data_IF_482213341588
#
_entry.id   IF_482213341588
#
_cell.length_a   1.000
_cell.length_b   1.000
_cell.length_c   1.000
_cell.angle_alpha   90.00
_cell.angle_beta   90.00
_cell.angle_gamma   90.00
#
_symmetry.space_group_name_H-M   'P 1'
#
loop_
_entity.id
_entity.type
_entity.pdbx_description
1 polymer ?
#
# COMPACT_ATOMS: atom_id res chain seq x y z
N UNK A 1 -0.47 45.52 6.26
CA UNK A 1 0.21 44.29 6.53
C UNK A 1 -0.07 43.41 7.27
N UNK A 2 -1.36 42.96 7.98
CA UNK A 2 -1.62 42.05 8.59
C UNK A 2 -2.32 40.48 7.90
N UNK A 3 -2.40 41.07 6.30
CA UNK A 3 -3.38 39.92 5.21
C UNK A 3 -2.08 38.76 4.75
N UNK A 4 -0.49 39.66 4.41
CA UNK A 4 -0.17 38.52 3.77
C UNK A 4 0.64 37.61 4.85
N UNK A 5 0.61 37.82 6.45
CA UNK A 5 0.98 36.77 7.63
C UNK A 5 -0.51 36.17 7.84
N UNK A 6 -1.21 36.18 7.90
CA UNK A 6 -2.63 35.11 7.69
C UNK A 6 -2.14 34.26 6.66
N UNK A 7 -1.81 34.48 5.13
CA UNK A 7 -2.21 33.30 4.03
C UNK A 7 -0.42 32.79 4.71
N UNK A 8 -0.09 33.48 4.74
CA UNK A 8 1.74 32.39 5.04
C UNK A 8 1.44 31.11 5.94
N UNK A 9 0.80 31.91 7.06
CA UNK A 9 -0.02 30.78 8.13
C UNK A 9 -1.02 29.59 7.62
N UNK A 10 -1.43 30.34 7.11
CA UNK A 10 -2.62 29.31 6.62
C UNK A 10 -1.77 28.27 5.39
N UNK A 11 -0.74 28.39 4.67
CA UNK A 11 -0.03 27.42 3.24
C UNK A 11 0.54 26.99 4.37
N UNK A 12 1.24 27.16 5.18
CA UNK A 12 2.53 26.28 5.94
C UNK A 12 1.26 25.30 6.69
N UNK A 13 0.34 25.76 7.67
CA UNK A 13 -0.56 25.06 8.19
C UNK A 13 -1.23 23.64 7.15
N UNK A 14 -1.58 23.95 5.94
CA UNK A 14 -1.67 23.00 5.06
C UNK A 14 -0.53 22.09 4.57
N UNK A 15 0.41 22.63 4.26
CA UNK A 15 1.63 21.49 3.94
C UNK A 15 2.15 21.09 4.92
N UNK A 16 2.05 21.04 6.78
CA UNK A 16 2.65 20.34 7.22
C UNK A 16 1.65 19.55 7.37
N UNK A 17 0.11 19.49 7.13
CA UNK A 17 -0.89 18.10 7.52
C UNK A 17 -0.58 17.65 5.99
N UNK A 18 -0.74 17.70 4.56
CA UNK A 18 -0.26 17.17 3.82
C UNK A 18 0.85 16.40 3.89
N UNK A 19 2.13 16.76 4.59
CA UNK A 19 3.24 15.78 4.83
C UNK A 19 3.09 15.17 5.91
N UNK A 20 2.27 15.06 6.74
CA UNK A 20 1.81 14.27 7.82
C UNK A 20 1.06 13.18 7.44
N UNK A 21 0.24 13.48 6.54
CA UNK A 21 -0.94 12.41 5.82
C UNK A 21 0.24 11.53 5.59
N UNK A 22 0.55 11.96 4.59
CA UNK A 22 1.89 11.24 3.53
C UNK A 22 2.70 10.47 4.50
N UNK A 23 3.00 11.02 5.13
CA UNK A 23 3.89 10.21 6.44
C UNK A 23 2.84 9.15 7.14
N UNK A 24 2.28 8.79 7.51
CA UNK A 24 1.08 7.92 7.81
C UNK A 24 0.91 7.29 7.23
N UNK A 25 0.59 7.56 6.28
CA UNK A 25 0.30 6.22 4.79
C UNK A 25 1.70 5.59 4.12
N UNK A 26 2.77 5.88 4.47
CA UNK A 26 3.70 5.77 4.57
C UNK A 26 4.09 4.56 4.89
N UNK A 27 3.77 4.98 6.79
CA UNK A 27 4.24 4.08 7.86
C UNK A 27 3.14 2.85 7.56
N UNK A 28 1.87 3.20 7.47
CA UNK A 28 1.07 2.07 7.09
C UNK A 28 1.37 0.96 6.20
N UNK A 29 1.54 1.72 4.96
CA UNK A 29 2.31 0.71 3.82
C UNK A 29 3.28 0.27 3.59
N UNK A 30 4.43 0.79 4.75
CA UNK A 30 5.77 -0.12 4.92
C UNK A 30 5.30 -1.55 6.37
N UNK A 31 3.97 -0.83 6.97
CA UNK A 31 3.52 -2.34 8.26
C UNK A 31 3.04 -3.65 7.43
N UNK A 32 2.35 -3.02 6.65
CA UNK A 32 1.77 -3.70 5.62
C UNK A 32 2.39 -4.83 4.83
N UNK A 33 3.52 -4.31 4.28
CA UNK A 33 4.24 -4.95 3.66
C UNK A 33 5.41 -5.49 3.94
N UNK A 34 5.96 -5.17 5.31
CA UNK A 34 6.81 -5.41 5.91
C UNK A 34 6.49 -7.20 7.20
N UNK A 35 4.86 -6.72 7.91
CA UNK A 35 4.48 -7.81 7.88
C UNK A 35 4.26 -9.01 7.18
N UNK A 36 3.45 -8.70 5.95
CA UNK A 36 3.44 -9.89 4.57
C UNK A 36 4.79 -10.14 4.37
N UNK A 37 6.02 -9.66 4.58
CA UNK A 37 7.08 -10.22 3.86
C UNK A 37 7.71 -11.31 4.40
N UNK A 38 7.52 -10.85 6.03
CA UNK A 38 7.85 -11.70 7.27
C UNK A 38 7.40 -12.84 7.67
N UNK A 39 5.95 -12.98 7.36
CA UNK A 39 5.38 -13.71 6.80
C UNK A 39 5.78 -14.70 5.87
N UNK A 40 5.47 -14.53 4.61
CA UNK A 40 6.37 -15.42 3.56
C UNK A 40 7.69 -15.60 3.33
N UNK A 41 8.30 -15.20 3.94
CA UNK A 41 9.86 -15.47 4.39
C UNK A 41 9.69 -16.79 5.59
N UNK A 42 9.11 -16.87 6.29
CA UNK A 42 8.34 -18.06 7.06
C UNK A 42 7.64 -19.41 6.15
N UNK A 43 7.27 -19.14 5.23
CA UNK A 43 6.54 -19.95 4.36
C UNK A 43 5.55 -20.56 5.49
N UNK A 44 4.55 -19.39 5.61
CA UNK A 44 3.85 -20.13 6.10
C UNK A 44 2.43 -21.29 5.77
N UNK A 45 2.23 -22.15 6.31
CA UNK A 45 1.51 -23.05 5.52
C UNK A 45 -0.17 -22.74 5.00
N UNK A 46 -0.44 -21.86 6.15
CA UNK A 46 -1.85 -21.29 5.31
C UNK A 46 -2.01 -20.14 4.23
N UNK A 47 -1.07 -19.82 3.58
CA UNK A 47 -0.71 -19.01 2.28
C UNK A 47 -0.55 -19.83 1.38
N UNK A 48 -0.34 -21.68 1.41
CA UNK A 48 0.01 -22.18 -0.25
C UNK A 48 -1.26 -22.46 -0.51
N UNK A 49 -2.58 -22.49 0.18
CA UNK A 49 -3.58 -22.71 -0.50
C UNK A 49 -3.68 -21.79 -1.60
N UNK A 50 -3.50 -20.42 -1.31
CA UNK A 50 -3.44 -19.19 -2.20
C UNK A 50 -2.75 -19.32 -2.95
N UNK A 51 -1.28 -19.60 -3.05
CA UNK A 51 -0.93 -19.79 -4.51
C UNK A 51 -1.11 -20.90 -5.38
N UNK A 52 -1.14 -22.24 -5.04
CA UNK A 52 -2.12 -23.16 -5.63
C UNK A 52 -3.14 -22.95 -6.28
N UNK A 53 -4.04 -21.95 -5.73
CA UNK A 53 -5.56 -21.50 -6.24
C UNK A 53 -5.23 -20.84 -8.07
N UNK A 54 -4.05 -20.13 -7.86
CA UNK A 54 -3.67 -19.75 -9.07
C UNK A 54 -2.85 -20.68 -9.95
N UNK A 55 -2.01 -22.01 -9.65
CA UNK A 55 -2.09 -22.77 -10.91
C UNK A 55 -0.74 -23.13 -10.12
N UNK A 56 -0.21 -22.63 -9.11
CA UNK A 56 1.42 -23.67 -8.76
C UNK A 56 1.05 -24.70 -7.90
N UNK A 57 1.86 -25.61 -7.98
CA UNK A 57 1.90 -26.78 -7.33
C UNK A 57 2.56 -26.37 -5.95
N UNK A 58 2.24 -27.43 -4.90
CA UNK A 58 2.58 -26.93 -3.37
C UNK A 58 4.36 -26.86 -3.24
N UNK A 59 4.83 -27.48 -3.98
CA UNK A 59 6.89 -27.70 -4.32
C UNK A 59 6.64 -25.96 -4.62
N UNK A 60 6.18 -25.54 -5.55
CA UNK A 60 6.63 -24.11 -6.55
C UNK A 60 6.07 -23.22 -5.25
N UNK A 61 5.07 -23.11 -4.72
CA UNK A 61 4.57 -22.18 -3.25
C UNK A 61 5.59 -22.18 -2.80
N UNK A 62 5.99 -23.10 -2.10
CA UNK A 62 6.93 -22.96 -1.08
C UNK A 62 8.49 -22.53 -1.41
N UNK A 63 8.35 -22.80 -2.64
CA UNK A 63 9.70 -22.18 -3.45
C UNK A 63 9.88 -20.45 -3.40
N UNK A 64 8.56 -20.04 -4.23
CA UNK A 64 7.93 -19.00 -4.14
C UNK A 64 7.99 -17.97 -3.23
N UNK A 65 6.93 -18.57 -2.06
CA UNK A 65 6.66 -17.53 -1.34
C UNK A 65 7.69 -16.98 -0.36
N UNK A 66 9.19 -17.26 -0.15
CA UNK A 66 10.16 -16.51 0.36
C UNK A 66 10.68 -15.47 -0.64
N UNK A 67 10.86 -15.79 -2.11
CA UNK A 67 10.91 -14.74 -2.85
C UNK A 67 9.82 -13.18 -2.77
N UNK A 68 8.75 -13.59 -2.58
CA UNK A 68 7.71 -12.77 -2.56
C UNK A 68 8.13 -12.36 -1.48
N UNK A 69 7.96 -12.93 0.11
CA UNK A 69 8.69 -12.04 0.92
C UNK A 69 9.79 -11.13 1.05
N UNK A 70 10.95 -11.49 0.03
CA UNK A 70 12.00 -10.57 -0.12
C UNK A 70 11.47 -9.45 -1.06
N UNK A 71 10.75 -9.91 -2.03
CA UNK A 71 10.23 -8.77 -2.23
C UNK A 71 9.43 -7.57 -1.89
N UNK A 72 8.45 -8.25 -0.84
CA UNK A 72 7.40 -7.36 0.08
C UNK A 72 8.39 -6.36 0.76
N UNK A 73 9.62 -6.28 1.60
CA UNK A 73 9.98 -5.94 2.49
C UNK A 73 10.62 -5.17 1.16
N UNK A 74 11.62 -5.20 0.44
CA UNK A 74 12.11 -3.82 -0.70
C UNK A 74 10.57 -3.05 -0.82
N UNK A 75 9.63 -3.41 -1.05
CA UNK A 75 8.71 -2.42 -1.39
C UNK A 75 8.28 -2.16 -0.06
N UNK A 76 8.23 -2.27 0.71
CA UNK A 76 7.96 -1.85 2.25
C UNK A 76 9.11 -0.50 2.19
N UNK A 77 10.78 -0.77 2.07
CA UNK A 77 11.20 0.15 2.60
C UNK A 77 11.42 1.16 1.60
N UNK A 78 11.32 0.96 -0.09
CA UNK A 78 11.04 1.37 -0.49
C UNK A 78 9.79 2.61 -0.72
N UNK A 79 8.93 2.28 -0.29
CA UNK A 79 7.60 2.69 -0.07
C UNK A 79 8.15 4.01 1.27
N UNK A 80 8.46 3.57 2.23
CA UNK A 80 8.94 4.48 3.11
C UNK A 80 10.01 5.50 2.99
N UNK A 81 11.09 5.29 2.52
CA UNK A 81 12.17 6.08 1.77
C UNK A 81 12.11 6.81 0.82
N UNK A 82 11.62 6.27 -0.25
CA UNK A 82 11.45 6.49 -1.70
C UNK A 82 10.23 6.49 -2.87
N UNK A 83 8.90 6.67 -2.13
CA UNK A 83 7.81 6.55 -2.77
C UNK A 83 7.87 6.75 -4.41
N UNK A 84 8.00 6.65 -5.50
CA UNK A 84 8.24 6.58 -6.52
C UNK A 84 7.28 6.03 -7.11
N UNK A 85 6.64 6.28 -8.41
CA UNK A 85 5.07 5.95 -8.91
C UNK A 85 4.84 4.47 -8.97
N UNK A 86 5.99 4.29 -9.78
CA UNK A 86 5.85 2.66 -9.84
C UNK A 86 5.85 1.47 -9.01
N UNK A 87 6.27 2.14 -7.98
CA UNK A 87 6.53 1.13 -6.91
C UNK A 87 5.25 1.40 -5.98
N UNK A 88 4.62 2.69 -5.69
CA UNK A 88 3.22 2.45 -5.35
C UNK A 88 2.27 2.26 -6.24
N UNK A 89 2.27 2.05 -7.24
CA UNK A 89 1.11 1.47 -8.01
C UNK A 89 1.37 0.07 -8.06
N UNK A 90 2.69 -1.06 -7.79
CA UNK A 90 2.84 -1.89 -8.01
C UNK A 90 2.21 -2.60 -6.72
N UNK A 91 2.64 -1.65 -5.01
CA UNK A 91 2.20 -1.96 -3.99
C UNK A 91 0.92 -2.09 -4.26
N UNK A 92 -0.24 -0.87 -4.25
CA UNK A 92 -1.26 -1.10 -4.72
C UNK A 92 -2.18 -2.64 -5.30
N UNK A 93 -1.34 -2.89 -6.71
CA UNK A 93 -1.88 -3.78 -7.59
C UNK A 93 -1.62 -5.36 -6.99
N UNK A 94 -0.64 -5.49 -6.36
CA UNK A 94 -0.36 -6.46 -5.51
C UNK A 94 -0.89 -7.16 -4.40
N UNK A 95 -1.18 -5.86 -3.64
CA UNK A 95 -2.19 -5.89 -2.55
C UNK A 95 -3.71 -6.30 -2.60
N UNK A 96 -3.73 -5.48 -3.99
CA UNK A 96 -5.05 -6.13 -4.31
C UNK A 96 -5.01 -7.46 -4.61
N UNK A 97 -4.18 -8.31 -5.64
CA UNK A 97 -4.22 -9.18 -6.09
C UNK A 97 -4.32 -10.38 -4.94
N UNK A 98 -3.28 -9.72 -3.72
CA UNK A 98 -3.32 -10.78 -2.56
C UNK A 98 -4.50 -10.57 -1.56
N UNK A 99 -5.14 -9.31 -1.86
CA UNK A 99 -6.78 -9.50 -1.09
C UNK A 99 -7.69 -10.33 -1.78
N UNK A 100 -7.40 -10.12 -2.99
CA UNK A 100 -8.55 -11.26 -3.88
C UNK A 100 -8.14 -12.42 -3.92
N UNK A 101 -6.72 -13.13 -3.86
CA UNK A 101 -6.74 -14.40 -3.12
C UNK A 101 -7.40 -15.60 -2.82
N UNK A 102 -8.31 -14.56 -1.53
CA UNK A 102 -8.51 -14.81 -0.99
C UNK A 102 -9.94 -15.99 -0.93
N UNK A 103 -10.67 -14.81 -1.66
CA UNK A 103 -12.06 -15.43 -1.88
C UNK A 103 -12.02 -16.63 -3.33
N UNK A 104 -10.72 -15.82 -4.12
CA UNK A 104 -10.17 -17.51 -4.95
C UNK A 104 -10.21 -18.72 -4.66
N UNK A 105 -9.43 -18.78 -3.33
CA UNK A 105 -8.65 -19.88 -2.76
C UNK A 105 -9.74 -20.67 -1.81
N UNK A 106 -10.95 -20.09 -1.66
CA UNK A 106 -12.20 -20.87 -0.98
C UNK A 106 -12.75 -19.90 0.40
N UNK A 107 -11.80 -18.91 0.37
CA UNK A 107 -11.69 -18.22 1.98
C UNK A 107 -13.50 -17.54 1.22
N UNK A 108 -13.64 -16.67 2.66
CA UNK A 108 -14.90 -15.84 2.71
C UNK A 108 -14.82 -14.35 2.14
N UNK A 109 -15.84 -14.35 0.81
CA UNK A 109 -15.44 -12.93 0.36
C UNK A 109 -15.44 -11.68 1.35
N UNK A 110 -15.35 -11.44 2.73
CA UNK A 110 -15.57 -10.73 3.80
C UNK A 110 -14.19 -10.61 4.19
N UNK A 111 -13.37 -11.35 4.00
CA UNK A 111 -11.82 -11.61 3.82
C UNK A 111 -10.78 -10.79 3.19
N UNK A 112 -11.54 -10.32 1.74
CA UNK A 112 -11.25 -9.27 0.60
C UNK A 112 -11.76 -8.19 1.31
N UNK A 113 -12.97 -7.76 2.33
CA UNK A 113 -13.06 -6.49 2.38
C UNK A 113 -12.63 -6.07 4.00
N UNK A 114 -11.98 -6.96 4.54
CA UNK A 114 -11.36 -6.46 5.53
C UNK A 114 -9.84 -6.36 5.28
N UNK A 115 -9.27 -6.79 4.04
CA UNK A 115 -8.25 -6.03 3.57
C UNK A 115 -8.18 -4.97 2.86
N UNK A 116 -9.26 -4.68 2.80
CA UNK A 116 -9.54 -3.05 1.39
C UNK A 116 -8.55 -2.02 2.62
N UNK A 117 -8.05 -2.20 3.45
CA UNK A 117 -6.87 -1.37 3.68
C UNK A 117 -5.58 -1.28 2.84
N UNK A 118 -5.18 -2.12 2.93
CA UNK A 118 -4.01 -3.43 2.58
C UNK A 118 -3.91 -2.37 0.77
N UNK A 119 -4.40 -2.58 0.29
CA UNK A 119 -4.48 -2.10 -0.98
C UNK A 119 -5.18 -0.52 -1.37
N UNK A 120 -6.02 -0.13 -0.68
CA UNK A 120 -6.64 1.17 -0.60
C UNK A 120 -5.36 2.04 -0.17
N UNK A 121 -4.50 2.12 1.28
CA UNK A 121 -3.73 2.98 1.64
C UNK A 121 -2.31 3.33 0.34
N UNK A 122 -1.82 2.04 0.03
CA UNK A 122 -1.43 2.62 -1.45
C UNK A 122 -1.64 3.14 -2.32
N UNK A 123 -3.30 3.05 -3.18
CA UNK A 123 -3.74 3.87 -3.51
C UNK A 123 -3.63 5.40 -3.18
N UNK A 124 -4.17 5.25 -2.20
CA UNK A 124 -4.69 6.67 -1.65
C UNK A 124 -2.91 7.80 -1.54
N UNK A 125 -2.21 6.72 -1.49
CA UNK A 125 -1.20 7.58 -1.22
C UNK A 125 -0.26 7.90 -2.65
N UNK A 126 -0.76 7.21 -3.71
CA UNK A 126 -0.78 7.05 -5.27
C UNK A 126 -1.64 8.63 -5.39
N UNK A 127 -2.33 8.51 -5.49
CA UNK A 127 -3.44 9.50 -5.53
C UNK A 127 -2.99 10.92 -5.15
N UNK A 128 -2.59 11.18 -3.97
CA UNK A 128 -1.95 12.19 -2.93
C UNK A 128 -0.87 12.52 -3.54
N UNK A 129 0.05 11.77 -3.52
CA UNK A 129 1.20 12.51 -4.64
C UNK A 129 1.60 12.90 -5.93
N UNK A 130 0.79 11.90 -6.96
CA UNK A 130 1.24 12.08 -8.21
C UNK A 130 -0.26 12.63 -9.21
N UNK A 131 -1.61 12.63 -8.20
CA UNK A 131 -2.52 13.24 -8.85
C UNK A 131 -3.38 13.77 -7.60
N UNK A 132 -3.08 14.73 -7.41
CA UNK A 132 -3.57 16.15 -6.51
C UNK A 132 -4.80 16.85 -6.69
N UNK A 133 -5.78 16.62 -6.33
CA UNK A 133 -7.03 17.41 -6.77
C UNK A 133 -6.46 18.69 -7.23
N UNK A 134 -6.84 19.23 -8.34
CA UNK A 134 -6.62 20.83 -8.87
C UNK A 134 -7.86 21.55 -7.75
N UNK A 135 -7.18 22.43 -7.17
CA UNK A 135 -7.87 23.42 -6.38
C UNK A 135 -8.84 24.38 -7.19
N UNK A 136 -9.66 23.90 -7.21
CA UNK A 136 -10.83 24.91 -7.78
C UNK A 136 -10.63 26.15 -7.55
N UNK A 137 -10.08 27.23 -8.15
CA UNK A 137 -9.98 28.71 -7.19
C UNK A 137 -11.79 29.07 -7.81
N UNK A 138 -12.46 29.22 -6.62
CA UNK A 138 -13.30 29.93 -6.57
C UNK A 138 -13.03 31.08 -6.55
N UNK A 139 -13.01 31.84 -8.09
CA UNK A 139 -13.37 33.45 -8.55
C UNK A 139 -14.87 33.71 -8.76
N UNK A 140 -15.16 33.72 -7.44
CA UNK A 140 -16.39 34.62 -7.62
C UNK A 140 -16.34 35.99 -6.73
#
# INVERSE_FOLDING_TARGET
MNSQLLDKNKTSTIFYKITSLELIARIGVFGTFLGHGIVALGVNPKWIPLLTSFGFSGEQAVFIMPLIGVLDILVAILVLVYPIRIVLFWAFFWAFLTALSRPVSGDSFLEFFERSSNWGLPLALLLMKYYPEKTINQTS
#
